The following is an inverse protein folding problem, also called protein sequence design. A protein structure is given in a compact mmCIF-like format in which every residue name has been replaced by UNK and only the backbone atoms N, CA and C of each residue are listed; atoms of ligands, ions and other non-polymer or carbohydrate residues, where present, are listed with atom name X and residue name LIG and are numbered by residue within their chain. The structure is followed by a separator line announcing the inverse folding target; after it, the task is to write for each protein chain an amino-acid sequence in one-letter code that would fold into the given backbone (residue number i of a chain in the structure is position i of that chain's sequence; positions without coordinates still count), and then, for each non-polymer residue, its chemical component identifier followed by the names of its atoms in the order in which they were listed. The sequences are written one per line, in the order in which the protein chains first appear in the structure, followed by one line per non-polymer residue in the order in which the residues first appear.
data_IF_641094024350
#
_entry.id   IF_641094024350
#
_cell.length_a   1.000
_cell.length_b   1.000
_cell.length_c   1.000
_cell.angle_alpha   90.00
_cell.angle_beta   90.00
_cell.angle_gamma   90.00
#
_symmetry.space_group_name_H-M   'P 1'
#
loop_
_entity.id
_entity.type
_entity.pdbx_description
1 polymer ?
#
# COMPACT_ATOMS: atom_id res chain seq x y z
N UNK A 1 -18.17 -16.27 9.64
CA UNK A 1 -18.17 -14.46 9.77
C UNK A 1 -19.85 -14.29 9.82
N UNK A 2 -19.50 -13.48 10.80
CA UNK A 2 -20.71 -12.33 10.93
C UNK A 2 -21.68 -11.76 10.19
N UNK A 3 -22.47 -11.69 10.00
CA UNK A 3 -23.12 -11.33 9.04
C UNK A 3 -22.54 -9.46 8.69
N UNK A 4 -22.42 -8.61 9.95
CA UNK A 4 -21.83 -7.32 9.84
C UNK A 4 -20.90 -7.08 9.38
N UNK A 5 -19.64 -8.47 9.04
CA UNK A 5 -18.54 -8.12 8.61
C UNK A 5 -19.00 -8.32 7.11
N UNK A 6 -19.35 -8.99 6.75
CA UNK A 6 -19.37 -9.26 5.16
C UNK A 6 -20.30 -8.13 4.76
N UNK A 7 -21.07 -7.05 5.67
CA UNK A 7 -21.15 -5.51 5.59
C UNK A 7 -20.83 -5.16 4.87
N UNK A 8 -19.58 -4.98 5.92
CA UNK A 8 -18.05 -4.18 5.59
C UNK A 8 -17.13 -4.31 4.74
N UNK A 9 -17.07 -5.93 4.38
CA UNK A 9 -16.23 -5.82 3.61
C UNK A 9 -16.51 -5.70 2.43
N UNK A 10 -17.46 -5.77 2.00
CA UNK A 10 -18.87 -5.28 0.58
C UNK A 10 -18.94 -3.70 0.28
N UNK A 11 -18.97 -3.45 1.73
CA UNK A 11 -18.90 -1.80 1.44
C UNK A 11 -17.36 -1.07 1.35
N UNK A 12 -16.71 -1.89 2.17
CA UNK A 12 -15.61 -0.69 1.45
C UNK A 12 -14.95 -1.64 0.22
N UNK A 13 -15.28 -2.90 -0.34
CA UNK A 13 -15.02 -3.24 -1.83
C UNK A 13 -15.72 -2.05 -2.72
N UNK A 14 -17.08 -2.02 -2.76
CA UNK A 14 -18.08 -0.50 -3.50
C UNK A 14 -17.18 0.30 -3.39
N UNK A 15 -16.72 0.82 -1.74
CA UNK A 15 -15.92 2.38 -1.97
C UNK A 15 -14.79 2.54 -2.62
N UNK A 16 -14.10 1.31 -2.50
CA UNK A 16 -12.43 1.09 -3.43
C UNK A 16 -13.10 1.12 -4.83
N UNK A 17 -14.58 0.48 -5.38
CA UNK A 17 -14.40 0.37 -6.55
C UNK A 17 -14.75 1.78 -7.18
N UNK A 18 -16.21 2.46 -6.32
CA UNK A 18 -16.32 3.87 -7.12
C UNK A 18 -15.23 4.46 -6.77
N UNK A 19 -14.39 5.04 -5.85
CA UNK A 19 -12.83 5.45 -5.81
C UNK A 19 -12.04 5.56 -6.81
N UNK A 20 -11.95 4.29 -7.29
CA UNK A 20 -10.77 3.99 -8.82
C UNK A 20 -11.66 4.41 -9.80
N UNK A 21 -13.20 4.38 -9.93
CA UNK A 21 -13.44 4.78 -10.64
C UNK A 21 -13.60 6.38 -11.40
N UNK A 22 -14.08 6.80 -10.02
CA UNK A 22 -13.75 8.40 -9.95
C UNK A 22 -12.28 9.13 -10.55
N UNK A 23 -11.33 8.24 -9.96
CA UNK A 23 -10.35 8.70 -10.78
C UNK A 23 -9.84 8.34 -12.29
N UNK A 24 -9.83 6.89 -12.09
CA UNK A 24 -8.95 6.51 -13.67
C UNK A 24 -10.39 6.82 -14.79
N UNK A 25 -11.56 6.88 -14.17
CA UNK A 25 -12.55 6.53 -15.15
C UNK A 25 -12.81 4.64 -15.95
N UNK A 26 -13.74 4.87 -16.36
CA UNK A 26 -13.85 3.67 -17.61
C UNK A 26 -12.45 2.52 -18.21
N UNK A 27 -11.84 3.82 -18.47
CA UNK A 27 -10.59 3.35 -19.57
C UNK A 27 -9.95 3.06 -18.43
N UNK A 28 -9.32 3.75 -17.43
CA UNK A 28 -8.52 3.42 -16.52
C UNK A 28 -8.49 1.74 -16.13
N UNK A 29 -9.85 1.11 -16.29
CA UNK A 29 -9.53 0.01 -15.95
C UNK A 29 -9.60 -1.37 -17.40
N UNK A 30 -8.81 -0.83 -18.40
CA UNK A 30 -8.14 -1.57 -19.43
C UNK A 30 -6.67 -1.99 -19.03
N UNK A 31 -6.43 -3.10 -19.57
CA UNK A 31 -5.16 -3.57 -19.18
C UNK A 31 -3.83 -2.91 -19.91
N UNK A 32 -4.24 -1.84 -20.82
CA UNK A 32 -3.33 -1.01 -21.84
C UNK A 32 -3.26 -0.01 -21.42
N UNK A 33 -3.78 0.78 -20.60
CA UNK A 33 -4.27 1.90 -19.84
C UNK A 33 -2.86 2.28 -19.06
N UNK A 34 -2.30 3.44 -19.60
CA UNK A 34 -1.20 4.02 -18.67
C UNK A 34 -1.34 5.51 -18.14
N UNK A 35 -0.90 5.71 -17.14
CA UNK A 35 -0.73 7.47 -16.50
C UNK A 35 0.54 7.57 -17.09
N UNK A 36 0.61 9.19 -17.53
CA UNK A 36 1.95 9.37 -17.57
C UNK A 36 2.05 10.48 -16.44
N UNK A 37 2.83 10.54 -16.23
CA UNK A 37 3.83 11.07 -14.75
C UNK A 37 4.41 12.44 -15.22
N UNK A 38 4.95 13.05 -15.25
CA UNK A 38 5.86 14.46 -15.82
C UNK A 38 6.86 15.04 -14.54
N UNK A 39 7.96 14.51 -14.17
CA UNK A 39 8.34 15.87 -13.10
C UNK A 39 9.55 15.73 -13.81
N UNK A 40 9.42 17.12 -13.85
CA UNK A 40 10.49 18.16 -14.37
C UNK A 40 10.98 17.71 -15.69
N UNK A 41 12.33 17.21 -16.11
CA UNK A 41 12.49 16.22 -17.79
C UNK A 41 11.93 14.62 -17.45
N UNK A 42 11.68 14.40 -16.64
CA UNK A 42 11.46 12.83 -16.64
C UNK A 42 9.88 12.18 -16.77
N UNK A 43 9.65 11.51 -17.86
CA UNK A 43 8.35 11.15 -17.94
C UNK A 43 8.53 9.54 -17.38
N UNK A 44 7.25 9.48 -16.68
CA UNK A 44 6.92 8.01 -15.95
C UNK A 44 5.56 8.04 -16.50
N UNK A 45 5.70 6.39 -17.24
CA UNK A 45 4.80 5.96 -17.69
C UNK A 45 4.33 4.44 -17.16
N UNK A 46 3.64 4.90 -16.44
CA UNK A 46 2.69 3.61 -15.12
C UNK A 46 1.82 3.39 -16.03
N UNK A 47 1.61 1.65 -15.67
CA UNK A 47 0.40 1.11 -16.17
C UNK A 47 -1.01 1.48 -14.64
N UNK A 48 -1.81 1.61 -14.76
CA UNK A 48 -2.70 2.04 -14.02
C UNK A 48 -3.47 1.21 -13.25
N UNK A 49 -2.96 -0.05 -13.66
CA UNK A 49 -3.29 -1.62 -12.69
C UNK A 49 -2.57 -0.99 -11.39
N UNK A 50 -1.16 -0.46 -11.64
CA UNK A 50 -0.27 -0.45 -10.51
C UNK A 50 -1.18 0.80 -9.77
N UNK A 51 -1.65 1.73 -9.89
CA UNK A 51 -2.17 2.33 -8.99
C UNK A 51 -3.16 2.23 -8.37
N UNK A 52 -4.61 1.59 -9.16
CA UNK A 52 -5.78 1.13 -8.73
C UNK A 52 -4.99 -0.02 -7.48
N UNK A 53 -4.02 -1.03 -7.54
CA UNK A 53 -3.97 -2.15 -6.94
C UNK A 53 -3.42 -1.00 -5.77
N UNK A 54 -2.01 -0.15 -5.71
CA UNK A 54 -1.85 0.28 -4.52
C UNK A 54 -2.95 1.17 -3.79
N UNK A 55 -3.92 2.07 -4.42
CA UNK A 55 -5.09 2.03 -3.85
C UNK A 55 -6.30 1.68 -2.89
N UNK A 56 -6.11 0.64 -3.68
CA UNK A 56 -6.97 -0.71 -3.23
C UNK A 56 -6.57 -1.23 -1.96
N UNK A 57 -5.06 -1.86 -1.92
CA UNK A 57 -4.80 -2.08 -1.07
C UNK A 57 -4.49 -1.69 0.38
N UNK A 58 -4.10 0.51 -0.38
CA UNK A 58 -4.29 1.20 1.06
C UNK A 58 -5.63 1.51 1.95
N UNK A 59 -6.51 1.47 0.82
CA UNK A 59 -8.04 1.65 1.70
C UNK A 59 -8.24 0.55 2.58
N UNK A 60 -7.78 -0.52 1.82
CA UNK A 60 -8.31 -1.88 2.83
C UNK A 60 -8.02 -2.29 4.13
N UNK A 61 -6.27 -1.75 4.02
CA UNK A 61 -5.62 -1.72 5.24
C UNK A 61 -6.16 -0.64 6.24
N UNK A 62 -5.93 0.70 5.35
CA UNK A 62 -6.64 1.46 6.52
C UNK A 62 -7.83 1.42 7.32
N UNK A 63 -9.02 1.09 6.14
CA UNK A 63 -10.57 0.88 7.18
C UNK A 63 -10.46 -0.27 7.84
N UNK A 64 -8.87 -1.29 7.51
CA UNK A 64 -9.31 -2.58 8.55
C UNK A 64 -8.34 -2.06 9.65
N UNK A 65 -7.36 -1.61 9.53
CA UNK A 65 -6.90 -0.99 10.76
C UNK A 65 -7.74 -0.24 11.59
N UNK A 66 -8.10 0.69 11.32
CA UNK A 66 -9.25 1.39 12.18
C UNK A 66 -9.90 0.45 12.52
N UNK A 67 -10.56 -0.26 12.09
CA UNK A 67 -11.26 -1.54 12.68
C UNK A 67 -11.37 -2.46 13.72
N UNK A 68 -9.66 -2.68 13.55
CA UNK A 68 -9.36 -3.52 14.88
C UNK A 68 -9.09 -2.65 15.90
N UNK A 69 -8.10 -1.80 15.58
CA UNK A 69 -7.91 -0.88 16.99
C UNK A 69 -9.17 -0.31 17.93
N UNK A 70 -10.55 -0.21 16.90
CA UNK A 70 -11.50 0.13 17.84
C UNK A 70 -12.13 -0.74 18.05
N UNK A 71 -11.90 -1.92 17.63
CA UNK A 71 -12.75 -3.55 18.33
C UNK A 71 -11.45 -4.12 19.91
N UNK A 72 -10.20 -3.00 19.97
CA UNK A 72 -9.34 -3.67 20.64
C UNK A 72 -8.78 -5.59 20.65
N UNK A 73 -8.74 -5.62 19.12
CA UNK A 73 -8.17 -6.83 18.97
C UNK A 73 -8.93 -8.60 18.73
N UNK A 74 -10.19 -7.92 19.59
CA UNK A 74 -11.17 -9.11 20.11
C UNK A 74 -11.98 -9.96 18.88
N UNK A 75 -12.05 -9.19 17.37
CA UNK A 75 -12.55 -9.93 16.44
C UNK A 75 -11.30 -10.26 15.16
N UNK A 76 -11.44 -11.58 15.70
CA UNK A 76 -10.65 -12.66 14.77
C UNK A 76 -10.53 -12.57 12.97
N UNK A 77 -11.85 -12.02 12.39
CA UNK A 77 -12.28 -11.64 11.15
C UNK A 77 -11.55 -10.67 11.01
N UNK A 78 -11.77 -9.73 11.37
CA UNK A 78 -11.50 -8.23 11.46
C UNK A 78 -9.88 -8.26 11.31
N UNK A 79 -9.25 -9.18 12.74
CA UNK A 79 -8.06 -9.11 12.53
C UNK A 79 -7.11 -9.77 11.14
N UNK A 80 -7.89 -11.19 11.04
CA UNK A 80 -6.75 -11.69 10.03
C UNK A 80 -7.34 -10.87 8.71
N UNK A 81 -8.22 -10.72 8.34
CA UNK A 81 -8.59 -9.67 6.98
C UNK A 81 -7.32 -8.10 6.89
N UNK A 82 -7.14 -7.88 8.15
CA UNK A 82 -6.20 -6.80 8.81
C UNK A 82 -4.56 -7.37 8.14
N UNK A 83 -4.36 -8.40 8.60
CA UNK A 83 -3.15 -9.16 8.37
C UNK A 83 -2.54 -9.51 6.66
N UNK A 84 -4.07 -9.92 6.31
CA UNK A 84 -3.97 -9.90 4.59
C UNK A 84 -3.28 -9.12 4.17
N UNK A 85 -4.34 -7.80 4.11
CA UNK A 85 -4.46 -6.43 3.92
C UNK A 85 -2.88 -5.84 3.88
N UNK A 86 -2.37 -6.23 5.19
CA UNK A 86 -1.02 -6.10 5.59
C UNK A 86 0.22 -6.81 5.05
N UNK A 87 -0.15 -7.87 4.67
CA UNK A 87 1.13 -8.68 3.45
C UNK A 87 1.11 -8.00 2.46
N UNK A 88 -0.08 -8.07 1.95
CA UNK A 88 -0.41 -7.10 0.17
C UNK A 88 0.16 -6.09 0.45
N UNK A 89 0.33 -4.89 1.94
CA UNK A 89 0.94 -3.61 1.75
C UNK A 89 2.04 -4.01 1.41
N UNK A 90 2.97 -4.82 2.21
CA UNK A 90 4.40 -4.64 2.30
C UNK A 90 4.80 -5.29 0.41
N UNK A 91 3.67 -6.37 0.25
CA UNK A 91 4.92 -6.74 -1.51
C UNK A 91 4.25 -5.55 -2.19
N UNK A 92 3.31 -5.03 -2.31
CA UNK A 92 3.31 -3.67 -3.19
C UNK A 92 4.43 -2.88 -2.62
N UNK A 93 4.42 -2.29 -1.48
CA UNK A 93 5.64 -0.95 -1.31
C UNK A 93 7.02 -1.75 -1.85
N UNK A 94 7.36 -2.74 -1.55
CA UNK A 94 8.51 -4.04 -2.12
C UNK A 94 8.86 -3.57 -3.10
N UNK A 95 7.68 -3.55 -4.29
CA UNK A 95 7.69 -2.98 -5.43
C UNK A 95 8.18 -1.52 -5.87
N UNK A 96 7.34 -0.91 -5.00
CA UNK A 96 7.43 0.68 -5.30
C UNK A 96 9.14 1.08 -5.11
N UNK A 97 9.34 0.35 -3.58
CA UNK A 97 10.77 0.09 -3.49
C UNK A 97 11.90 -0.05 -4.01
N UNK A 98 11.73 -1.24 -4.73
CA UNK A 98 12.68 -1.55 -5.96
C UNK A 98 12.50 -0.66 -7.42
N UNK A 99 11.42 0.13 -7.59
CA UNK A 99 11.19 0.76 -8.98
C UNK A 99 11.80 2.35 -8.15
N UNK A 100 11.96 2.78 -7.41
CA UNK A 100 12.44 4.24 -6.59
C UNK A 100 14.15 3.90 -6.60
N UNK A 101 14.04 2.60 -6.13
CA UNK A 101 15.53 2.55 -5.80
C UNK A 101 16.13 2.59 -7.23
N UNK A 102 16.11 1.94 -8.26
CA UNK A 102 16.65 1.98 -9.60
C UNK A 102 16.99 3.14 -10.51
N UNK A 103 16.13 4.24 -9.71
CA UNK A 103 16.62 5.73 -10.29
C UNK A 103 17.71 6.44 -9.39
N UNK A 104 18.09 5.81 -7.95
CA UNK A 104 19.16 6.28 -7.31
C UNK A 104 20.37 6.16 -7.90
N UNK A 105 20.18 5.03 -8.89
CA UNK A 105 21.88 4.52 -8.94
C UNK A 105 22.20 5.20 -10.69
N UNK A 106 21.12 6.22 -11.27
CA UNK A 106 21.44 7.13 -12.27
C UNK A 106 22.22 8.03 -12.32
N UNK A 107 22.99 8.05 -12.38
CA UNK A 107 24.57 8.95 -12.04
C UNK A 107 23.92 9.84 -13.50
N UNK A 108 23.54 11.00 -13.62
CA UNK A 108 24.04 11.95 -14.47
C UNK A 108 24.93 12.30 -14.35
N UNK A 109 26.32 12.15 -15.08
CA UNK A 109 27.22 12.94 -15.43
C UNK A 109 27.09 14.39 -16.37
N UNK A 110 27.31 15.33 -15.02
CA UNK A 110 27.67 17.06 -15.49
C UNK A 110 28.96 17.03 -16.25
N UNK A 111 28.67 17.92 -17.17
CA UNK A 111 30.14 18.19 -17.99
C UNK A 111 30.80 18.10 -17.14
N UNK A 112 31.14 18.07 -15.59
CA UNK A 112 32.21 17.87 -14.85
C UNK A 112 32.56 16.44 -14.27
N UNK A 113 31.99 15.73 -14.58
CA UNK A 113 32.22 14.52 -14.05
C UNK A 113 31.96 14.34 -12.09
N UNK A 114 31.23 15.29 -11.84
CA UNK A 114 30.30 15.13 -10.80
C UNK A 114 29.38 14.76 -10.42
N UNK A 115 29.15 13.43 -9.47
CA UNK A 115 28.37 12.36 -9.57
C UNK A 115 27.07 13.19 -8.65
N UNK A 116 25.93 13.75 -9.58
CA UNK A 116 24.89 13.98 -9.14
C UNK A 116 23.70 13.17 -8.50
N UNK A 117 24.01 12.87 -7.24
CA UNK A 117 22.87 11.86 -6.79
C UNK A 117 21.88 12.17 -6.21
N UNK A 118 20.95 11.72 -6.92
CA UNK A 118 19.20 12.46 -6.80
C UNK A 118 18.61 12.37 -5.52
N UNK A 119 19.03 13.53 -4.79
CA UNK A 119 18.82 13.32 -3.15
C UNK A 119 17.26 12.81 -3.02
N UNK A 120 16.38 13.46 -4.13
CA UNK A 120 15.18 13.42 -3.78
C UNK A 120 14.52 11.89 -3.62
N UNK A 121 15.02 10.83 -4.33
CA UNK A 121 14.55 9.99 -4.40
C UNK A 121 15.09 8.73 -3.27
N UNK A 122 16.12 8.98 -3.44
CA UNK A 122 17.05 8.60 -2.00
C UNK A 122 16.07 9.08 -0.79
N UNK A 123 15.60 9.86 -0.44
CA UNK A 123 14.52 10.32 0.63
C UNK A 123 13.57 9.58 0.11
N UNK A 124 12.88 9.54 -0.62
CA UNK A 124 11.38 8.89 -0.67
C UNK A 124 11.77 7.55 -0.52
N UNK A 125 13.02 6.71 -0.79
CA UNK A 125 12.72 5.32 -0.79
C UNK A 125 13.59 5.45 0.84
N UNK A 126 13.91 6.29 1.29
CA UNK A 126 14.25 6.06 3.27
C UNK A 126 12.70 5.92 3.94
N UNK A 127 11.74 7.10 2.82
CA UNK A 127 10.24 7.49 3.96
C UNK A 127 9.29 5.88 3.33
N UNK A 128 9.66 5.38 2.27
CA UNK A 128 8.76 4.05 2.12
C UNK A 128 9.66 3.04 2.74
N UNK A 129 10.62 2.75 3.15
CA UNK A 129 11.55 1.87 3.98
C UNK A 129 11.15 2.02 5.18
N UNK A 130 10.56 3.25 6.18
CA UNK A 130 10.41 3.67 7.26
C UNK A 130 8.57 3.32 7.20
N UNK A 131 8.29 3.28 6.39
CA UNK A 131 6.19 2.99 6.19
C UNK A 131 6.39 1.55 6.66
N UNK A 132 7.52 0.39 5.67
CA UNK A 132 7.35 -0.19 5.34
C UNK A 132 7.50 -1.14 7.05
N UNK A 133 8.50 -0.45 7.83
CA UNK A 133 8.82 -1.45 8.91
C UNK A 133 7.86 -0.89 9.94
N UNK A 134 6.96 0.00 9.98
CA UNK A 134 5.80 0.31 10.51
C UNK A 134 5.16 -0.03 10.58
N UNK A 135 4.59 -1.05 9.47
CA UNK A 135 3.36 -2.08 8.87
C UNK A 135 3.94 -3.23 9.20
N UNK A 136 5.19 -3.51 8.95
CA UNK A 136 5.21 -5.39 9.49
C UNK A 136 5.35 -5.08 11.23
N UNK A 137 5.73 -4.00 12.07
CA UNK A 137 5.22 -4.22 13.32
C UNK A 137 4.53 -4.15 13.69
N UNK A 138 3.27 -3.12 13.00
CA UNK A 138 1.44 -3.17 13.21
C UNK A 138 0.97 -5.12 12.88
N UNK A 139 1.44 -5.09 12.11
CA UNK A 139 0.98 -6.87 11.25
C UNK A 139 0.96 -8.14 12.76
N UNK A 140 2.90 -7.72 13.13
CA UNK A 140 3.68 -8.61 14.52
C UNK A 140 2.37 -8.06 15.07
N UNK A 141 2.52 -7.33 16.03
CA UNK A 141 1.24 -6.63 17.09
C UNK A 141 0.42 -6.90 17.33
N UNK A 142 -0.43 -6.82 15.78
CA UNK A 142 -1.69 -7.64 15.53
C UNK A 142 -2.20 -9.07 15.80
N UNK A 143 -0.48 -9.71 15.36
CA UNK A 143 -0.82 -11.55 15.63
C UNK A 143 -0.61 -11.68 17.04
N UNK A 144 0.17 -11.14 17.81
CA UNK A 144 0.52 -11.23 19.12
C UNK A 144 -0.89 -10.66 20.08
N UNK A 145 -1.13 -9.87 19.93
CA UNK A 145 -2.40 -9.41 20.52
C UNK A 145 -3.71 -10.47 20.47
N UNK A 146 -3.81 -10.91 18.73
CA UNK A 146 -5.13 -11.77 18.82
C UNK A 146 -4.87 -13.07 19.16
N UNK A 147 -3.88 -13.61 19.41
CA UNK A 147 -2.83 -14.74 19.98
C UNK A 147 -3.45 -14.81 21.14
N UNK A 148 -3.10 -13.40 21.90
CA UNK A 148 -3.63 -13.62 23.51
C UNK A 148 -4.84 -13.32 23.85
N UNK A 149 -5.65 -13.06 23.02
CA UNK A 149 -6.97 -12.30 23.38
C UNK A 149 -7.61 -13.80 22.72
N UNK A 150 -7.19 -14.32 22.10
CA UNK A 150 -7.51 -16.48 21.76
C UNK A 150 -7.79 -16.76 23.24
N UNK A 151 -6.46 -17.07 23.19
CA UNK A 151 -6.16 -18.07 24.56
C UNK A 151 -6.84 -17.38 25.87
N UNK A 152 -7.07 -16.61 25.85
CA UNK A 152 -8.17 -15.99 27.24
C UNK A 152 -9.64 -16.51 27.02
N UNK A 153 -9.76 -16.93 26.14
CA UNK A 153 -11.28 -17.41 25.86
C UNK A 153 -11.64 -18.86 26.05
N UNK A 154 -10.26 -19.72 25.90
CA UNK A 154 -10.61 -21.14 26.70
C UNK A 154 -10.68 -21.22 28.00
#
# INVERSE_FOLDING_TARGET
MKRKEIFWLIGTAIFVLILNFSLFGVNGFKAESVTDINIHDTYFVIANFHFILLLSVLIFFSVYLLRMLRRNFKNLTVNLIFMICGILSIWVLTGIISIVSSYIGVTETTEYNLPVTNTMFDNVSKLLYLILIIIVILIAYSGFKTGLNYRKAE
#
